data_IF_446932422063
#
_entry.id   IF_446932422063
#
_cell.length_a   1.000
_cell.length_b   1.000
_cell.length_c   1.000
_cell.angle_alpha   90.00
_cell.angle_beta   90.00
_cell.angle_gamma   90.00
#
_symmetry.space_group_name_H-M   'P 1'
#
loop_
_entity.id
_entity.type
_entity.pdbx_description
1 polymer ?
#
# COMPACT_ATOMS: atom_id res chain seq x y z
N UNK A 1 7.71 4.56 -3.58
CA UNK A 1 7.81 5.58 -2.43
C UNK A 1 9.10 5.66 -1.50
N UNK A 2 9.77 4.43 -1.75
CA UNK A 2 11.26 4.41 -0.72
C UNK A 2 12.42 4.69 -1.35
N UNK A 3 12.09 4.82 -2.73
CA UNK A 3 13.31 5.37 -3.49
C UNK A 3 13.67 6.72 -3.84
N UNK A 4 12.09 7.63 -3.77
CA UNK A 4 12.18 8.93 -3.43
C UNK A 4 12.18 9.47 -2.05
N UNK A 5 12.70 8.94 -0.85
CA UNK A 5 12.59 9.60 0.41
C UNK A 5 14.11 9.82 0.52
N UNK A 6 14.08 11.22 0.95
CA UNK A 6 15.60 11.43 1.31
C UNK A 6 16.03 10.99 2.48
N UNK A 7 15.91 9.71 3.07
CA UNK A 7 16.41 8.38 4.57
C UNK A 7 15.88 9.31 5.08
N UNK A 8 15.20 10.24 5.74
CA UNK A 8 14.50 11.21 7.14
C UNK A 8 12.95 10.54 7.24
N UNK A 9 12.46 9.72 8.52
CA UNK A 9 11.24 10.02 8.32
C UNK A 9 10.72 10.53 8.46
N UNK A 10 9.28 10.27 7.52
CA UNK A 10 8.38 11.20 7.19
C UNK A 10 7.07 11.64 8.62
N UNK A 11 7.45 13.01 8.76
CA UNK A 11 7.14 13.33 10.34
C UNK A 11 5.70 14.08 9.41
N UNK A 12 4.49 13.54 9.38
CA UNK A 12 3.31 13.88 9.03
C UNK A 12 2.90 14.86 9.87
N UNK A 13 2.29 15.83 9.69
CA UNK A 13 1.01 16.64 10.53
C UNK A 13 0.01 15.83 10.94
N UNK A 14 -0.78 16.83 11.96
CA UNK A 14 -2.02 16.01 12.53
C UNK A 14 -3.05 16.65 11.41
N UNK A 15 -3.57 15.39 10.57
CA UNK A 15 -4.84 15.76 9.86
C UNK A 15 -5.91 16.39 10.45
N UNK A 16 -6.38 17.06 9.68
CA UNK A 16 -8.04 17.86 10.42
C UNK A 16 -9.18 16.84 9.67
N UNK A 17 -8.43 16.15 9.06
CA UNK A 17 -9.62 14.66 8.35
C UNK A 17 -9.46 13.69 8.90
N UNK A 18 -10.56 12.83 9.25
CA UNK A 18 -10.25 11.00 10.21
C UNK A 18 -10.65 10.11 8.70
N UNK A 19 -10.19 10.68 7.65
CA UNK A 19 -10.15 9.29 6.13
C UNK A 19 -9.17 8.60 5.98
N UNK A 20 -8.14 8.32 7.40
CA UNK A 20 -7.44 7.39 6.77
C UNK A 20 -8.01 5.84 6.90
N UNK A 21 -6.99 5.05 6.55
CA UNK A 21 -7.82 3.28 6.50
C UNK A 21 -6.55 3.08 6.78
N UNK A 22 -6.73 1.63 7.30
CA UNK A 22 -5.75 0.47 7.77
C UNK A 22 -5.24 -0.37 6.50
N UNK A 23 -4.21 0.00 5.72
CA UNK A 23 -3.62 -0.15 4.38
C UNK A 23 -2.77 -1.71 4.94
N UNK A 24 -2.25 -2.33 4.21
CA UNK A 24 -1.37 -3.43 3.99
C UNK A 24 -0.49 -3.07 2.61
N UNK A 25 -0.98 -2.09 1.79
CA UNK A 25 0.49 -1.52 0.88
C UNK A 25 0.88 -2.26 -0.19
N UNK A 26 0.75 -3.81 0.00
CA UNK A 26 1.47 -4.98 -0.51
C UNK A 26 0.57 -6.22 -0.74
N UNK A 27 -0.91 -5.91 -0.81
CA UNK A 27 -1.93 -7.08 -0.81
C UNK A 27 -2.00 -7.66 -2.11
N UNK A 28 -0.99 -8.62 -2.56
CA UNK A 28 -0.70 -9.25 -3.35
C UNK A 28 -0.97 -11.02 -2.82
N UNK A 29 -1.61 -11.64 -4.09
CA UNK A 29 -2.28 -13.03 -3.71
C UNK A 29 -1.01 -13.50 -2.94
N UNK A 30 0.02 -13.53 -3.22
CA UNK A 30 1.64 -13.92 -2.24
C UNK A 30 1.17 -13.88 -0.83
N UNK A 31 0.83 -12.87 -0.27
CA UNK A 31 0.14 -12.80 0.87
C UNK A 31 -0.90 -12.75 1.70
N UNK A 32 -1.78 -13.54 0.56
CA UNK A 32 -2.93 -14.31 1.23
C UNK A 32 -2.98 -15.93 1.35
N UNK A 33 -2.77 -16.62 2.74
CA UNK A 33 -3.17 -17.57 2.66
C UNK A 33 -4.52 -18.27 2.56
N UNK A 34 -4.98 -19.30 1.51
CA UNK A 34 -6.01 -19.93 1.51
C UNK A 34 -5.73 -21.34 1.71
N UNK A 35 -7.33 -21.72 2.45
CA UNK A 35 -7.54 -23.20 2.42
C UNK A 35 -7.60 -23.63 1.53
N UNK A 36 -6.66 -25.22 0.71
CA UNK A 36 -6.48 -25.32 -0.44
C UNK A 36 -7.55 -26.00 -1.23
N UNK A 37 -8.77 -26.88 -0.09
CA UNK A 37 -10.07 -27.49 -0.67
C UNK A 37 -11.25 -26.23 -0.52
N UNK A 38 -11.38 -25.21 0.32
CA UNK A 38 -12.67 -24.56 -0.59
C UNK A 38 -11.89 -22.84 -0.87
N UNK A 39 -11.02 -22.63 -1.34
CA UNK A 39 -10.53 -21.23 -1.04
C UNK A 39 -10.42 -20.31 -0.29
N UNK A 40 -11.15 -20.30 0.96
CA UNK A 40 -11.43 -19.61 2.07
C UNK A 40 -10.30 -19.29 2.76
N UNK A 41 -10.10 -17.70 2.34
CA UNK A 41 -9.17 -16.62 3.05
C UNK A 41 -8.47 -17.35 4.68
N UNK A 42 -7.92 -17.78 4.71
CA UNK A 42 -7.07 -17.94 6.58
C UNK A 42 -6.29 -17.16 7.13
N UNK A 43 -5.48 -16.41 6.43
CA UNK A 43 -4.76 -15.07 6.56
C UNK A 43 -4.61 -14.24 5.89
N UNK A 44 -4.20 -12.72 6.35
CA UNK A 44 -3.37 -12.21 5.70
C UNK A 44 -2.39 -11.96 5.98
N UNK A 45 -1.38 -12.12 5.86
CA UNK A 45 0.38 -11.78 6.17
C UNK A 45 1.22 -11.00 6.28
N UNK A 46 2.27 -10.56 6.37
CA UNK A 46 3.53 -9.91 5.71
C UNK A 46 2.88 -8.32 6.23
N UNK A 47 2.99 -7.92 7.04
CA UNK A 47 2.41 -6.12 7.26
C UNK A 47 3.49 -5.72 7.42
N UNK A 48 4.19 -5.29 7.30
CA UNK A 48 5.12 -4.26 7.44
C UNK A 48 4.92 -3.68 6.87
N UNK A 49 4.63 -3.16 5.70
CA UNK A 49 3.99 -2.25 5.10
C UNK A 49 3.34 -1.63 5.74
N UNK A 50 2.27 -2.34 6.70
CA UNK A 50 0.99 -2.09 6.94
C UNK A 50 1.09 -0.74 8.02
N UNK A 51 0.12 0.10 7.63
CA UNK A 51 -0.48 1.10 8.90
C UNK A 51 -1.65 2.45 8.50
N UNK A 52 -1.86 3.25 8.80
CA UNK A 52 -3.04 4.53 8.67
C UNK A 52 -2.37 5.20 6.95
N UNK A 53 -3.31 4.52 6.10
CA UNK A 53 -3.02 5.57 5.18
C UNK A 53 -4.35 6.22 4.29
N UNK A 54 -4.08 7.38 3.61
CA UNK A 54 -5.12 7.65 2.46
C UNK A 54 -5.64 6.13 1.92
N UNK A 55 -6.82 6.48 1.44
CA UNK A 55 -7.50 4.76 0.82
C UNK A 55 -6.80 4.62 -0.24
N UNK A 56 -6.22 5.62 -1.35
CA UNK A 56 -5.39 5.78 -2.47
C UNK A 56 -4.14 4.73 -2.93
N UNK A 57 -3.26 4.39 -1.24
CA UNK A 57 -2.42 3.18 -1.20
C UNK A 57 -2.67 2.09 -1.44
N UNK A 58 -3.94 1.88 -0.97
CA UNK A 58 -4.65 0.36 -0.68
C UNK A 58 -5.09 -0.37 -2.71
N UNK A 59 -3.96 -0.73 -3.37
CA UNK A 59 -4.27 -1.24 -4.74
C UNK A 59 -4.48 -2.82 -4.55
N UNK A 60 -5.74 -2.95 -5.85
CA UNK A 60 -6.42 -4.28 -5.30
C UNK A 60 -4.79 -5.38 -6.20
N UNK A 61 -3.68 -5.44 -6.21
CA UNK A 61 -2.53 -6.62 -6.22
C UNK A 61 -3.01 -7.81 -6.36
N UNK A 62 -3.82 -7.96 -5.22
CA UNK A 62 -4.30 -9.87 -5.63
C UNK A 62 -5.52 -10.27 -6.43
N UNK A 63 -5.87 -9.30 -7.48
CA UNK A 63 -6.28 -9.12 -8.64
C UNK A 63 -5.34 -10.03 -9.85
N UNK A 64 -3.86 -9.40 -9.65
CA UNK A 64 -2.95 -9.77 -10.48
C UNK A 64 -2.15 -10.46 -10.53
N UNK A 65 -1.62 -11.74 -11.15
CA UNK A 65 -0.31 -12.32 -10.80
C UNK A 65 1.15 -11.19 -11.07
N UNK A 66 2.15 -11.66 -10.19
CA UNK A 66 3.11 -11.12 -10.55
C UNK A 66 3.57 -9.86 -9.22
N UNK A 67 4.74 -9.24 -9.34
CA UNK A 67 4.98 -8.14 -8.49
C UNK A 67 4.18 -7.06 -8.00
N UNK A 68 3.99 -6.96 -7.00
CA UNK A 68 3.29 -5.55 -6.48
C UNK A 68 4.12 -4.22 -7.09
N UNK A 69 4.54 -4.18 -8.05
CA UNK A 69 4.92 -2.99 -8.84
C UNK A 69 4.15 -2.79 -10.22
N UNK A 70 3.90 -1.42 -10.63
CA UNK A 70 3.39 -1.25 -12.06
C UNK A 70 4.14 -1.64 -12.91
N UNK A 71 3.59 -2.15 -14.26
CA UNK A 71 4.33 -3.33 -15.13
C UNK A 71 3.72 -1.88 -16.63
N UNK A 72 4.34 -2.80 -17.68
CA UNK A 72 4.56 -1.96 -18.84
C UNK A 72 3.11 -1.82 -19.29
N UNK A 73 2.99 -0.54 -19.37
CA UNK A 73 1.50 -0.06 -19.85
C UNK A 73 0.36 0.39 -18.96
N UNK A 74 0.96 0.03 -17.82
CA UNK A 74 0.41 0.45 -16.19
C UNK A 74 0.35 1.62 -15.95
N UNK A 75 -0.70 2.50 -15.06
CA UNK A 75 -0.51 3.63 -14.22
C UNK A 75 0.52 3.08 -13.35
N UNK A 76 1.95 4.18 -13.33
CA UNK A 76 2.95 4.38 -12.20
C UNK A 76 2.33 5.09 -11.32
N UNK A 77 1.90 4.88 -10.13
CA UNK A 77 1.00 6.10 -9.12
C UNK A 77 2.07 6.69 -8.63
N UNK A 78 2.85 6.28 -8.05
CA UNK A 78 4.47 6.58 -7.29
C UNK A 78 4.38 7.75 -6.98
N UNK A 79 4.38 8.79 -7.96
CA UNK A 79 4.56 10.36 -8.01
C UNK A 79 3.26 10.87 -7.34
N UNK A 80 2.26 10.15 -7.48
CA UNK A 80 0.68 10.82 -6.92
C UNK A 80 0.71 10.41 -5.35
N UNK A 81 0.99 9.43 -5.23
CA UNK A 81 0.89 8.71 -3.84
C UNK A 81 2.32 9.85 -2.84
N UNK A 82 3.31 9.75 -3.53
CA UNK A 82 4.28 10.53 -3.09
C UNK A 82 4.36 12.06 -2.81
N UNK A 83 3.27 12.62 -3.54
CA UNK A 83 3.07 14.35 -3.75
C UNK A 83 2.09 14.43 -2.18
N UNK A 84 1.42 13.43 -2.35
CA UNK A 84 0.31 13.10 -1.65
C UNK A 84 0.74 13.14 -0.14
N UNK A 85 1.93 12.32 -0.03
CA UNK A 85 2.41 12.30 1.11
C UNK A 85 3.34 13.93 1.97
N UNK A 86 4.01 14.07 1.04
CA UNK A 86 4.87 15.33 0.75
C UNK A 86 3.67 16.82 1.25
N UNK A 87 2.69 16.48 1.17
CA UNK A 87 1.73 17.79 1.07
C UNK A 87 1.20 17.36 2.52
N UNK A 88 1.29 16.75 3.48
CA UNK A 88 1.44 16.72 4.79
C UNK A 88 2.46 16.09 5.98
N UNK A 89 4.01 16.39 4.63
CA UNK A 89 5.02 16.53 5.95
C UNK A 89 5.30 17.93 6.97
N UNK A 90 5.15 17.68 7.39
CA UNK A 90 5.74 19.16 8.20
C UNK A 90 7.45 19.60 8.03
#
# INVERSE_FOLDING_TARGET
MMRKSDGWPWLMRSRGKHDLVFCHNDLSANNVIVEAATLKIKAIIDWEYGGFFPPEFEKPFYLRAGPSVALPGEIDDTDVLTNLMNQEKV
#
